data_IF_048171875127
#
_entry.id   IF_048171875127
#
_cell.length_a   1.000
_cell.length_b   1.000
_cell.length_c   1.000
_cell.angle_alpha   90.00
_cell.angle_beta   90.00
_cell.angle_gamma   90.00
#
_symmetry.space_group_name_H-M   'P 1'
#
loop_
_entity.id
_entity.type
_entity.pdbx_description
1 polymer ?
#
# COMPACT_ATOMS: atom_id res chain seq x y z
N UNK A 1 19.86 -2.72 8.20
CA UNK A 1 19.14 -3.76 9.37
C UNK A 1 18.70 -4.92 8.90
N UNK A 2 18.71 -5.96 9.95
CA UNK A 2 18.66 -7.22 9.74
C UNK A 2 16.74 -7.68 9.62
N UNK A 3 16.83 -8.42 9.05
CA UNK A 3 15.88 -9.02 8.04
C UNK A 3 14.42 -9.19 8.94
N UNK A 4 15.13 -9.74 10.26
CA UNK A 4 14.53 -10.34 11.44
C UNK A 4 13.95 -9.32 12.35
N UNK A 5 14.71 -8.29 12.25
CA UNK A 5 14.50 -7.11 12.83
C UNK A 5 13.70 -5.86 12.12
N UNK A 6 13.12 -6.48 10.67
CA UNK A 6 12.45 -5.37 10.20
C UNK A 6 11.26 -5.95 9.39
N UNK A 7 9.89 -4.77 9.38
CA UNK A 7 8.79 -5.53 8.69
C UNK A 7 8.76 -3.83 7.57
N UNK A 8 7.94 -4.51 6.55
CA UNK A 8 6.86 -3.39 5.90
C UNK A 8 5.97 -3.68 5.75
N UNK A 9 5.37 -2.11 6.64
CA UNK A 9 3.68 -1.90 7.01
C UNK A 9 3.11 -1.05 5.49
N UNK A 10 2.30 -1.91 5.41
CA UNK A 10 1.42 -1.20 3.97
C UNK A 10 -0.10 -0.99 4.45
N UNK A 11 -0.26 0.52 4.69
CA UNK A 11 -1.59 0.77 5.37
C UNK A 11 -2.42 1.41 4.52
N UNK A 12 -3.75 0.56 4.32
CA UNK A 12 -4.61 0.93 3.69
C UNK A 12 -4.87 1.79 2.16
N UNK A 13 -3.75 0.48 1.72
CA UNK A 13 -4.08 0.15 -0.16
C UNK A 13 -5.16 -0.31 -0.26
N UNK A 14 -6.40 0.04 -0.21
CA UNK A 14 -7.64 -0.45 -0.54
C UNK A 14 -8.64 0.44 -1.46
N UNK A 15 -9.01 -0.74 -2.26
CA UNK A 15 -9.83 0.06 -3.44
C UNK A 15 -10.43 1.35 -3.24
N UNK A 16 -11.12 1.69 -1.60
CA UNK A 16 -11.92 2.92 -1.27
C UNK A 16 -10.83 3.87 -1.44
N UNK A 17 -9.41 3.85 -0.97
CA UNK A 17 -8.36 4.96 -1.16
C UNK A 17 -7.70 4.76 -2.43
N UNK A 18 -7.64 3.82 -3.37
CA UNK A 18 -6.83 3.69 -4.25
C UNK A 18 -7.47 3.68 -6.39
N UNK A 19 -8.67 3.84 -5.62
CA UNK A 19 -9.54 3.71 -7.04
C UNK A 19 -10.27 4.81 -7.15
N UNK A 20 -10.52 5.35 -8.61
CA UNK A 20 -11.62 6.28 -8.76
C UNK A 20 -13.09 5.91 -8.62
N UNK A 21 -13.46 4.57 -8.68
CA UNK A 21 -14.46 3.98 -7.90
C UNK A 21 -14.76 3.64 -6.33
N UNK A 22 -14.02 4.31 -5.72
CA UNK A 22 -13.40 3.70 -4.41
C UNK A 22 -13.76 5.30 -3.78
N UNK A 23 -14.16 5.36 -1.66
CA UNK A 23 -14.71 6.05 -1.72
C UNK A 23 -13.96 7.83 -1.85
N UNK A 24 -12.59 8.22 -1.79
CA UNK A 24 -12.17 9.19 -2.03
C UNK A 24 -12.19 9.43 -3.30
N UNK A 25 -12.28 8.80 -4.32
CA UNK A 25 -12.87 9.01 -5.96
C UNK A 25 -14.22 9.53 -5.96
N UNK A 26 -14.82 8.65 -5.56
CA UNK A 26 -16.25 9.32 -5.19
C UNK A 26 -16.64 10.65 -4.45
N UNK A 27 -15.65 11.07 -3.63
CA UNK A 27 -15.95 11.95 -2.61
C UNK A 27 -15.48 13.72 -3.79
N UNK A 28 -14.31 13.14 -4.64
CA UNK A 28 -14.00 14.29 -6.09
C UNK A 28 -12.59 14.18 -5.53
N UNK A 29 -11.80 13.78 -4.54
CA UNK A 29 -10.42 13.62 -4.70
C UNK A 29 -9.44 13.34 -5.53
N UNK A 30 -8.51 13.77 -5.32
CA UNK A 30 -7.69 13.60 -6.36
C UNK A 30 -6.71 12.34 -6.37
N UNK A 31 -7.05 11.40 -6.64
CA UNK A 31 -6.32 10.43 -7.13
C UNK A 31 -4.79 9.86 -7.63
N UNK A 32 -4.53 11.38 -8.84
CA UNK A 32 -2.85 11.22 -8.88
C UNK A 32 -1.42 10.92 -8.23
N UNK A 33 -1.76 11.58 -7.05
CA UNK A 33 -0.61 11.30 -6.06
C UNK A 33 -0.64 9.80 -5.48
N UNK A 34 -1.72 9.44 -5.16
CA UNK A 34 -2.31 7.45 -4.40
C UNK A 34 -1.76 7.09 -5.69
N UNK A 35 -2.02 6.90 -6.76
CA UNK A 35 -1.52 6.01 -7.53
C UNK A 35 -0.48 6.02 -7.98
N UNK A 36 -0.09 7.46 -7.89
CA UNK A 36 1.66 6.99 -8.76
C UNK A 36 2.31 6.45 -7.57
N UNK A 37 2.11 6.19 -6.37
CA UNK A 37 3.05 5.68 -5.64
C UNK A 37 2.62 3.90 -5.44
N UNK A 38 1.95 3.91 -6.31
CA UNK A 38 1.24 1.74 -6.16
C UNK A 38 1.92 1.15 -7.09
N UNK A 39 2.72 1.40 -8.48
CA UNK A 39 3.86 0.58 -8.71
C UNK A 39 5.36 0.41 -7.67
N UNK A 40 5.47 1.69 -6.77
CA UNK A 40 6.98 1.65 -6.56
C UNK A 40 6.59 0.45 -5.00
N UNK A 41 5.00 1.09 -4.70
CA UNK A 41 4.82 -0.19 -3.88
C UNK A 41 4.67 -1.59 -3.90
N UNK A 42 4.37 -1.39 -4.80
CA UNK A 42 4.66 -3.27 -5.83
C UNK A 42 5.67 -3.19 -5.87
N UNK A 43 6.52 -2.95 -6.13
CA UNK A 43 7.48 -3.31 -6.64
C UNK A 43 9.05 -3.49 -4.89
N UNK A 44 8.50 -2.99 -4.22
CA UNK A 44 8.95 -2.59 -2.91
C UNK A 44 8.54 -3.80 -1.97
N UNK A 45 7.31 -4.57 -2.09
CA UNK A 45 6.56 -5.47 -2.04
C UNK A 45 7.10 -6.74 -2.39
N UNK A 46 7.85 -6.57 -3.58
CA UNK A 46 7.77 -7.89 -4.23
C UNK A 46 9.56 -7.91 -3.65
N UNK A 47 10.27 -6.93 -3.46
CA UNK A 47 11.37 -6.78 -2.64
C UNK A 47 11.96 -7.57 -1.43
N UNK A 48 10.85 -7.02 -0.88
CA UNK A 48 11.14 -7.12 0.48
C UNK A 48 10.32 -8.63 1.00
N UNK A 49 9.40 -9.31 0.12
CA UNK A 49 9.12 -10.69 -0.46
C UNK A 49 10.31 -11.70 -0.77
N UNK A 50 11.45 -11.35 -1.49
CA UNK A 50 12.23 -11.93 -2.04
C UNK A 50 13.34 -12.05 -1.11
N UNK A 51 13.57 -10.66 0.06
CA UNK A 51 14.97 -10.79 0.63
C UNK A 51 14.30 -11.24 2.06
N UNK A 52 12.83 -11.82 2.21
CA UNK A 52 12.71 -12.65 3.57
C UNK A 52 12.01 -11.66 4.33
N UNK A 53 12.07 -10.30 3.96
CA UNK A 53 11.33 -9.44 5.19
C UNK A 53 10.03 -9.59 5.59
N UNK A 54 9.35 -9.39 6.74
CA UNK A 54 7.81 -9.10 7.59
C UNK A 54 7.35 -8.31 6.58
N UNK A 55 5.85 -9.11 6.17
CA UNK A 55 4.97 -7.68 5.16
C UNK A 55 3.93 -7.72 5.73
N UNK A 56 3.35 -6.95 6.63
CA UNK A 56 2.27 -6.48 7.04
C UNK A 56 1.30 -5.71 6.19
N UNK A 57 -0.01 -6.28 6.25
CA UNK A 57 -0.97 -5.35 5.64
C UNK A 57 -1.95 -4.83 6.84
N UNK A 58 -2.50 -3.81 6.59
CA UNK A 58 -3.65 -2.84 7.37
C UNK A 58 -4.67 -2.67 7.34
N UNK A 59 -5.72 -2.91 7.46
CA UNK A 59 -6.80 -2.64 7.06
C UNK A 59 -7.78 -1.84 7.90
N UNK A 60 -8.44 -0.45 7.91
CA UNK A 60 -9.18 0.16 8.66
C UNK A 60 -10.58 -0.09 7.98
N UNK A 61 -11.90 -0.64 9.22
CA UNK A 61 -12.56 -0.88 8.51
C UNK A 61 -13.66 -0.54 9.56
N UNK A 62 -14.97 -0.04 9.24
CA UNK A 62 -15.76 0.54 10.06
C UNK A 62 -17.31 -0.08 10.06
#
# INVERSE_FOLDING_TARGET
>A
MKKEETALLVVDMQNDFVRHEGYLGKNGHDMSPVLAIVPDLSRLVGFCRDAGVSRIFVRSIH
#
